data_IF_353258859533
#
_entry.id   IF_353258859533
#
_cell.length_a   1.000
_cell.length_b   1.000
_cell.length_c   1.000
_cell.angle_alpha   90.00
_cell.angle_beta   90.00
_cell.angle_gamma   90.00
#
_symmetry.space_group_name_H-M   'P 1'
#
loop_
_entity.id
_entity.type
_entity.pdbx_description
1 polymer ?
#
# COMPACT_ATOMS: atom_id res chain seq x y z
N UNK A 1 -3.62 -14.38 -1.33
CA UNK A 1 -4.12 -14.21 -3.37
C UNK A 1 -3.66 -15.47 -3.49
N UNK A 2 -2.83 -16.32 -3.13
CA UNK A 2 -2.11 -17.45 -3.87
C UNK A 2 -3.38 -18.16 -4.99
N UNK A 3 -4.12 -18.85 -4.94
CA UNK A 3 -5.48 -19.08 -5.59
C UNK A 3 -6.03 -18.03 -6.72
N UNK A 4 -5.52 -16.95 -6.73
CA UNK A 4 -5.75 -16.08 -7.89
C UNK A 4 -4.75 -15.91 -8.75
N UNK A 5 -3.10 -15.85 -8.03
CA UNK A 5 -1.96 -15.92 -9.03
C UNK A 5 -1.68 -17.27 -9.26
N UNK A 6 -2.10 -18.74 -8.91
CA UNK A 6 -2.12 -19.88 -9.75
C UNK A 6 -3.67 -19.95 -11.22
N UNK A 7 -4.77 -19.69 -10.87
CA UNK A 7 -5.44 -18.97 -11.44
C UNK A 7 -5.42 -18.89 -12.73
N UNK A 8 -4.54 -17.32 -12.17
CA UNK A 8 -3.89 -16.74 -13.84
C UNK A 8 -2.68 -16.57 -14.47
N UNK A 9 -2.39 -17.89 -14.06
CA UNK A 9 -1.01 -18.58 -14.39
C UNK A 9 -1.23 -20.04 -15.06
N UNK A 10 -2.64 -20.51 -14.72
CA UNK A 10 -3.13 -21.62 -15.21
C UNK A 10 -4.04 -21.31 -16.39
N UNK A 11 -4.11 -19.70 -16.62
CA UNK A 11 -5.16 -19.11 -17.85
C UNK A 11 -6.90 -19.58 -17.45
N UNK A 12 -7.25 -20.08 -16.15
CA UNK A 12 -8.22 -20.00 -15.35
C UNK A 12 -9.10 -18.54 -15.32
N UNK A 13 -8.06 -17.52 -15.37
CA UNK A 13 -8.66 -16.55 -15.09
C UNK A 13 -8.27 -15.26 -16.15
N UNK A 14 -9.15 -14.61 -17.02
CA UNK A 14 -8.98 -13.68 -17.80
C UNK A 14 -9.63 -12.17 -17.29
N UNK A 15 -7.96 -11.41 -17.76
CA UNK A 15 -8.33 -9.87 -17.34
C UNK A 15 -8.62 -9.68 -18.32
N UNK A 16 -9.77 -8.60 -18.83
CA UNK A 16 -10.03 -7.53 -19.75
C UNK A 16 -9.58 -6.47 -19.99
N UNK A 17 -8.54 -6.11 -20.38
CA UNK A 17 -8.17 -4.45 -19.42
C UNK A 17 -7.22 -3.70 -20.97
N UNK A 18 -7.20 -2.60 -20.79
CA UNK A 18 -6.53 -1.81 -21.97
C UNK A 18 -5.01 -1.89 -21.58
N UNK A 19 -3.96 -1.95 -22.31
CA UNK A 19 -2.46 -1.55 -22.17
C UNK A 19 -2.13 -0.02 -20.89
N UNK A 20 -3.12 0.37 -21.60
CA UNK A 20 -3.01 1.91 -20.90
C UNK A 20 -3.10 1.96 -18.96
N UNK A 21 -3.89 0.87 -19.16
CA UNK A 21 -4.27 0.80 -17.57
C UNK A 21 -3.68 -0.04 -16.94
N UNK A 22 -3.03 -0.98 -17.42
CA UNK A 22 -2.01 -1.81 -16.86
C UNK A 22 -0.94 -1.05 -16.49
N UNK A 23 -0.28 -0.16 -17.48
CA UNK A 23 0.64 0.69 -16.99
C UNK A 23 0.44 1.37 -16.20
N UNK A 24 -1.40 1.91 -15.74
CA UNK A 24 -1.44 3.43 -14.89
C UNK A 24 -1.22 2.51 -13.28
N UNK A 25 -1.70 1.04 -13.48
CA UNK A 25 -1.55 0.05 -11.78
C UNK A 25 -0.68 -0.27 -11.62
N UNK A 26 0.37 -1.07 -12.44
CA UNK A 26 2.03 -0.93 -12.35
C UNK A 26 2.66 0.34 -11.50
N UNK A 27 2.16 1.75 -12.19
CA UNK A 27 2.76 2.86 -11.33
C UNK A 27 1.97 3.05 -9.87
N UNK A 28 0.63 3.04 -9.78
CA UNK A 28 0.44 3.48 -9.12
C UNK A 28 0.50 2.34 -7.77
N UNK A 29 0.76 1.03 -8.00
CA UNK A 29 1.39 -0.10 -7.23
C UNK A 29 2.77 0.42 -6.40
N UNK A 30 3.42 1.16 -7.67
CA UNK A 30 4.78 1.70 -7.01
C UNK A 30 4.47 2.42 -6.40
N UNK A 31 4.13 3.62 -6.58
CA UNK A 31 3.56 5.06 -5.58
C UNK A 31 2.80 4.32 -4.18
N UNK A 32 2.12 3.80 -4.16
CA UNK A 32 1.30 3.29 -2.90
C UNK A 32 2.64 2.48 -1.74
N UNK A 33 3.46 1.67 -2.42
CA UNK A 33 4.77 0.38 -2.22
C UNK A 33 5.68 1.82 -1.64
N UNK A 34 5.59 3.25 -1.91
CA UNK A 34 6.83 4.13 -1.56
C UNK A 34 6.60 4.63 -0.46
N UNK A 35 4.84 5.19 -0.73
CA UNK A 35 4.07 5.85 0.74
C UNK A 35 4.13 5.03 1.60
N UNK A 36 3.79 3.64 1.72
CA UNK A 36 3.74 2.65 2.85
C UNK A 36 4.95 2.26 3.79
N UNK A 37 6.15 2.55 2.53
CA UNK A 37 7.74 2.56 3.51
C UNK A 37 7.66 3.89 4.22
N UNK A 38 7.31 5.19 3.57
CA UNK A 38 7.69 6.28 4.45
C UNK A 38 6.80 6.15 5.58
N UNK A 39 5.79 5.83 5.29
CA UNK A 39 4.89 5.75 6.60
C UNK A 39 5.54 4.92 7.60
N UNK A 40 5.99 3.76 7.11
CA UNK A 40 6.76 3.10 8.23
C UNK A 40 8.13 3.63 8.85
N UNK A 41 8.98 4.09 7.63
CA UNK A 41 9.71 5.35 7.96
C UNK A 41 9.48 5.97 9.45
N UNK A 42 8.92 6.94 9.61
CA UNK A 42 7.60 7.37 10.58
C UNK A 42 7.34 6.85 11.88
N UNK A 43 6.74 5.76 11.44
CA UNK A 43 6.98 4.94 12.78
C UNK A 43 7.71 4.48 13.42
N UNK A 44 8.88 4.07 12.54
CA UNK A 44 9.82 3.54 13.03
C UNK A 44 11.08 5.13 14.24
N UNK A 45 10.68 6.12 13.27
CA UNK A 45 11.14 7.34 14.05
C UNK A 45 10.66 7.59 15.76
N UNK A 46 9.04 7.37 15.48
CA UNK A 46 8.18 7.73 16.58
C UNK A 46 8.65 6.47 17.68
N UNK A 47 8.65 5.36 17.09
CA UNK A 47 8.89 4.68 18.09
C UNK A 47 10.16 4.40 19.13
N UNK A 48 11.21 5.10 17.61
CA UNK A 48 12.85 4.85 18.57
C UNK A 48 13.40 6.60 19.22
N UNK A 49 12.11 7.26 19.31
CA UNK A 49 12.52 8.60 20.05
C UNK A 49 12.83 8.28 21.44
N UNK A 50 14.18 8.67 22.07
CA UNK A 50 13.89 8.47 23.27
C UNK A 50 13.41 9.36 24.23
N UNK A 51 13.12 10.85 23.96
CA UNK A 51 12.39 11.72 24.89
C UNK A 51 11.42 12.64 24.17
N UNK A 52 10.49 12.43 24.65
CA UNK A 52 9.13 13.67 24.51
C UNK A 52 9.12 14.99 24.76
N UNK A 53 9.28 14.57 26.11
CA UNK A 53 9.27 16.07 27.21
C UNK A 53 7.74 16.40 27.73
N UNK A 54 7.34 14.84 27.45
CA UNK A 54 5.78 15.22 28.48
C UNK A 54 5.92 14.85 29.93
N UNK A 55 7.39 14.62 30.59
CA UNK A 55 7.24 14.35 31.75
C UNK A 55 7.52 12.52 32.01
N UNK A 56 7.96 11.66 30.87
CA UNK A 56 7.62 10.57 30.64
C UNK A 56 8.99 9.93 31.99
N UNK A 57 10.01 11.11 31.72
CA UNK A 57 11.15 10.66 32.87
C UNK A 57 11.12 11.22 34.17
N UNK A 58 9.70 11.54 34.48
CA UNK A 58 9.29 12.90 36.00
C UNK A 58 8.62 10.85 36.59
N UNK A 59 9.30 10.74 38.11
CA UNK A 59 8.83 9.47 38.63
C UNK A 59 7.63 9.61 39.32
N UNK A 60 7.05 10.30 39.52
CA UNK A 60 5.54 10.98 39.99
C UNK A 60 4.29 11.26 38.44
N UNK A 61 5.06 11.66 37.59
CA UNK A 61 4.20 11.77 36.36
C UNK A 61 3.96 10.42 35.71
N UNK A 62 2.92 9.43 35.95
CA UNK A 62 2.82 8.22 35.45
C UNK A 62 2.27 8.00 34.35
N UNK A 63 1.34 9.29 34.23
CA UNK A 63 0.50 9.79 32.18
C UNK A 63 1.59 10.00 31.58
N UNK A 64 2.39 10.22 31.96
CA UNK A 64 3.44 11.18 30.69
C UNK A 64 3.80 9.82 30.15
N UNK A 65 5.07 8.94 30.84
CA UNK A 65 4.88 7.76 30.93
C UNK A 65 4.28 6.93 30.08
N UNK A 66 2.76 6.91 30.63
CA UNK A 66 1.84 5.88 29.96
C UNK A 66 1.49 6.16 28.54
N UNK A 67 1.15 7.62 28.23
CA UNK A 67 0.94 8.10 26.98
C UNK A 67 1.95 7.59 26.00
N UNK A 68 3.62 8.21 26.30
CA UNK A 68 4.58 7.76 25.69
C UNK A 68 4.96 6.35 24.63
N UNK A 69 4.84 5.80 26.24
CA UNK A 69 4.41 4.07 25.38
C UNK A 69 3.52 3.82 24.47
N UNK A 70 2.68 4.16 24.75
CA UNK A 70 1.09 3.12 24.29
C UNK A 70 1.26 4.19 22.95
N UNK A 71 2.17 5.48 22.71
CA UNK A 71 2.00 6.12 21.28
C UNK A 71 3.50 4.80 20.56
N UNK A 72 4.64 4.93 21.34
CA UNK A 72 5.79 3.74 20.54
C UNK A 72 5.08 2.44 20.24
N UNK A 73 4.65 1.76 21.49
CA UNK A 73 3.63 0.36 20.93
C UNK A 73 2.86 0.66 19.54
N UNK A 74 1.80 1.78 19.68
CA UNK A 74 0.88 1.95 18.78
C UNK A 74 1.85 2.26 17.19
N UNK A 75 3.24 2.86 17.33
CA UNK A 75 4.30 2.56 16.07
C UNK A 75 4.57 1.93 15.60
N UNK A 76 5.49 0.70 16.54
CA UNK A 76 5.63 -0.24 16.04
C UNK A 76 6.06 -1.54 17.12
N UNK A 77 5.97 -0.83 18.47
CA UNK A 77 6.36 -2.30 19.18
C UNK A 77 5.24 -2.66 20.27
N UNK A 78 4.03 -3.22 19.38
CA UNK A 78 2.96 -3.82 19.80
C UNK A 78 3.20 -4.91 19.87
N UNK A 79 2.93 -5.72 20.95
CA UNK A 79 2.87 -7.39 20.80
C UNK A 79 1.80 -8.05 20.25
N UNK A 80 0.82 -7.37 20.28
CA UNK A 80 -0.06 -8.01 19.19
C UNK A 80 -0.52 -7.78 17.61
N UNK A 81 0.77 -6.69 16.81
CA UNK A 81 0.77 -6.99 15.42
C UNK A 81 -0.03 -5.05 15.23
N UNK A 82 -0.78 -4.58 16.05
CA UNK A 82 -1.79 -4.08 16.29
C UNK A 82 -1.09 -2.75 16.08
N UNK A 83 0.48 -2.87 15.38
CA UNK A 83 1.01 -1.29 15.44
C UNK A 83 0.87 -0.83 14.01
N UNK A 84 1.20 0.27 13.48
CA UNK A 84 1.46 1.06 12.21
C UNK A 84 2.53 0.44 11.36
N UNK A 85 3.09 0.11 11.87
CA UNK A 85 4.28 -0.23 10.97
C UNK A 85 4.09 -2.06 10.48
N UNK A 86 3.69 -2.55 11.59
CA UNK A 86 2.87 -4.24 10.93
C UNK A 86 2.12 -4.09 10.09
N UNK A 87 0.76 -3.44 10.53
CA UNK A 87 -0.70 -3.01 9.31
C UNK A 87 0.24 -2.41 8.27
N UNK A 88 1.34 -1.62 8.32
CA UNK A 88 1.84 -1.08 6.82
C UNK A 88 2.11 -2.24 6.04
N UNK A 89 2.78 -3.31 7.03
CA UNK A 89 3.98 -4.53 6.03
C UNK A 89 2.56 -5.23 5.48
N UNK A 90 1.61 -5.58 6.08
CA UNK A 90 0.70 -6.26 5.70
C UNK A 90 0.06 -5.52 3.86
N UNK A 91 -0.28 -4.14 4.34
CA UNK A 91 -0.77 -3.66 2.90
C UNK A 91 0.40 -3.73 1.82
N UNK A 92 1.64 -3.42 2.22
CA UNK A 92 2.73 -3.66 1.19
C UNK A 92 2.59 -4.53 0.45
N UNK A 93 2.72 -6.29 1.46
CA UNK A 93 2.24 -7.50 0.52
C UNK A 93 0.91 -7.56 -0.27
N UNK A 94 0.02 -6.99 0.10
CA UNK A 94 -1.20 -7.02 -0.44
C UNK A 94 -1.16 -6.29 -2.03
N UNK A 95 -0.56 -5.23 -1.68
CA UNK A 95 0.02 -4.42 -3.36
C UNK A 95 0.56 -5.00 -3.89
N UNK A 96 1.89 -5.85 -3.30
CA UNK A 96 2.61 -6.24 -4.27
C UNK A 96 2.24 -8.20 -4.96
N UNK A 97 1.33 -8.47 -3.91
CA UNK A 97 0.30 -9.36 -5.10
C UNK A 97 -0.42 -9.16 -6.01
N UNK A 98 -0.82 -7.57 -5.60
CA UNK A 98 -2.25 -7.23 -6.95
C UNK A 98 -1.14 -7.11 -7.90
N UNK A 99 0.27 -6.26 -7.88
CA UNK A 99 1.11 -5.90 -9.03
C UNK A 99 1.37 -7.34 -9.43
N UNK A 100 1.71 -8.06 -8.84
CA UNK A 100 2.28 -9.39 -9.76
C UNK A 100 0.89 -10.05 -10.22
N UNK A 101 -0.21 -10.06 -9.83
CA UNK A 101 -1.25 -10.58 -10.79
C UNK A 101 -1.26 -9.76 -12.08
N UNK A 102 -1.09 -8.55 -12.10
CA UNK A 102 -1.11 -7.78 -12.90
C UNK A 102 -0.09 -7.55 -14.04
N UNK A 103 1.37 -7.75 -13.51
CA UNK A 103 1.93 -8.11 -14.33
C UNK A 103 2.27 -9.77 -15.13
N UNK A 104 1.70 -10.70 -14.39
CA UNK A 104 1.72 -11.81 -15.14
C UNK A 104 0.44 -12.03 -15.98
N UNK A 105 -0.83 -11.45 -16.04
CA UNK A 105 -1.81 -11.29 -16.80
C UNK A 105 -1.14 -10.59 -18.25
N UNK A 106 -0.84 -9.23 -18.16
CA UNK A 106 -0.01 -8.61 -18.93
C UNK A 106 0.97 -9.27 -19.55
N UNK A 107 1.82 -9.84 -19.43
CA UNK A 107 3.10 -10.82 -19.76
C UNK A 107 2.43 -11.54 -20.87
N UNK A 108 1.45 -12.35 -20.63
CA UNK A 108 0.26 -13.13 -21.27
C UNK A 108 -0.55 -12.77 -22.16
N UNK A 109 -0.83 -11.71 -22.02
CA UNK A 109 -1.52 -10.98 -23.41
C UNK A 109 -0.33 -10.34 -24.66
N UNK A 110 0.65 -9.71 -23.87
CA UNK A 110 2.10 -9.91 -24.82
C UNK A 110 2.59 -11.01 -25.62
N UNK A 111 2.11 -12.05 -24.97
CA UNK A 111 2.61 -13.53 -25.92
C UNK A 111 1.67 -13.12 -26.77
N UNK A 112 0.10 -13.43 -26.36
CA UNK A 112 -0.80 -13.32 -27.01
C UNK A 112 -1.15 -12.38 -28.33
N UNK A 113 -0.72 -11.73 -28.48
CA UNK A 113 -1.36 -10.23 -29.14
C UNK A 113 0.23 -9.52 -29.45
N UNK A 114 0.53 -9.64 -30.02
CA UNK A 114 1.93 -8.35 -31.03
C UNK A 114 1.49 -7.05 -30.86
N UNK A 115 0.03 -6.66 -31.31
CA UNK A 115 -0.53 -5.21 -31.23
C UNK A 115 -0.50 -4.71 -29.69
N UNK A 116 -1.29 -5.65 -29.17
CA UNK A 116 -0.75 -4.80 -28.08
C UNK A 116 0.39 -5.02 -26.91
N UNK A 117 1.13 -5.84 -27.24
CA UNK A 117 2.69 -5.77 -27.07
C UNK A 117 3.33 -3.96 -27.49
N UNK A 118 3.07 -4.14 -28.30
CA UNK A 118 3.70 -2.62 -29.10
C UNK A 118 3.03 -1.40 -28.60
N UNK A 119 1.39 -1.73 -28.32
CA UNK A 119 1.06 -0.57 -27.85
C UNK A 119 1.41 -0.26 -25.95
N UNK A 120 1.60 -1.51 -25.33
CA UNK A 120 2.02 -1.47 -24.27
C UNK A 120 3.25 -0.57 -24.01
N UNK A 121 4.44 -1.19 -24.76
CA UNK A 121 5.54 -0.70 -24.70
C UNK A 121 5.33 1.01 -25.22
N UNK A 122 4.89 1.50 -26.37
CA UNK A 122 4.82 2.56 -26.65
C UNK A 122 3.65 3.75 -25.03
N UNK A 123 3.03 3.06 -24.79
CA UNK A 123 2.57 3.82 -23.79
C UNK A 123 2.81 3.84 -22.28
N UNK A 124 4.08 2.55 -22.09
CA UNK A 124 4.76 2.75 -20.93
C UNK A 124 5.88 3.76 -21.12
N UNK A 125 6.18 4.36 -22.41
CA UNK A 125 7.40 5.23 -22.33
C UNK A 125 6.83 6.72 -22.47
N UNK A 126 4.93 6.93 -22.93
CA UNK A 126 4.66 8.39 -23.83
C UNK A 126 3.58 8.29 -22.56
N UNK A 127 3.05 7.63 -21.96
CA UNK A 127 1.85 8.33 -21.02
C UNK A 127 2.97 9.39 -19.98
N UNK A 128 2.27 10.06 -19.78
CA UNK A 128 2.94 11.05 -18.52
C UNK A 128 2.80 10.65 -17.04
N UNK A 129 3.67 10.61 -16.31
CA UNK A 129 2.83 10.41 -14.78
C UNK A 129 2.09 11.24 -14.33
N UNK A 130 0.80 10.08 -13.71
CA UNK A 130 -0.09 10.65 -13.19
C UNK A 130 -0.37 10.39 -11.60
N UNK A 131 -0.80 11.20 -10.42
CA UNK A 131 -1.23 10.78 -8.96
C UNK A 131 -1.74 9.89 -9.49
N UNK A 132 -1.59 8.86 -8.14
CA UNK A 132 -2.75 7.62 -8.02
C UNK A 132 -3.99 8.20 -8.48
N UNK A 133 -4.85 7.18 -9.03
CA UNK A 133 -6.68 7.51 -8.93
C UNK A 133 -6.95 8.15 -8.06
N UNK A 134 -7.78 9.24 -7.96
CA UNK A 134 -8.00 10.41 -6.75
C UNK A 134 -9.30 9.75 -6.48
N UNK A 135 -9.73 9.08 -5.18
CA UNK A 135 -11.12 8.57 -4.40
C UNK A 135 -12.29 9.54 -5.02
N UNK A 136 -13.64 9.53 -6.07
CA UNK A 136 -14.04 10.78 -6.35
C UNK A 136 -14.39 11.42 -4.92
N UNK A 137 -14.04 12.60 -4.62
CA UNK A 137 -14.81 13.66 -3.73
C UNK A 137 -16.11 13.48 -2.95
N UNK A 138 -16.34 12.66 -1.75
CA UNK A 138 -17.52 11.82 -1.77
C UNK A 138 -17.52 11.69 -0.06
N UNK A 139 -19.41 11.84 0.18
CA UNK A 139 -18.93 12.29 1.39
C UNK A 139 -18.31 10.49 2.55
N UNK A 140 -17.51 10.88 2.86
CA UNK A 140 -16.75 10.01 3.87
C UNK A 140 -17.96 9.17 4.90
N UNK A 141 -18.56 8.10 4.57
CA UNK A 141 -18.77 7.28 5.40
C UNK A 141 -18.26 6.78 6.33
N UNK A 142 -18.44 7.49 7.56
CA UNK A 142 -17.89 6.98 9.14
C UNK A 142 -18.34 5.21 9.31
N UNK A 143 -17.96 4.36 9.90
CA UNK A 143 -17.98 2.93 10.25
C UNK A 143 -19.48 3.72 11.21
N UNK A 144 -20.14 4.81 11.79
CA UNK A 144 -21.25 4.88 12.96
C UNK A 144 -21.97 5.15 11.45
N UNK A 145 -21.83 5.26 9.99
CA UNK A 145 -22.82 5.93 9.31
C UNK A 145 -23.31 7.28 9.25
N UNK A 146 -22.09 8.17 9.61
CA UNK A 146 -22.15 9.59 9.12
C UNK A 146 -21.74 9.65 7.77
N UNK A 147 -21.99 10.85 7.27
CA UNK A 147 -21.44 11.29 6.18
C UNK A 147 -20.21 12.90 6.36
N UNK A 148 -19.10 12.99 5.82
CA UNK A 148 -18.56 13.89 5.99
C UNK A 148 -18.33 14.75 4.80
#
# INVERSE_FOLDING_TARGET
MANLLSAVREGQATVEMKPEDFVYIDRDCEYFKRLIRRVQGIAEQISRQDSWGLGETTKDMVSGHTVVDRFKQKAKQASDGNDVHTIMEQHYEIVEDIQEVHKLARERMMQADSNFASEFTHLNETLPQRPPAQLPAGPYLLPDGTAR
#
